data_IF_530078471054
#
_entry.id   IF_530078471054
#
_cell.length_a   1.000
_cell.length_b   1.000
_cell.length_c   1.000
_cell.angle_alpha   90.00
_cell.angle_beta   90.00
_cell.angle_gamma   90.00
#
_symmetry.space_group_name_H-M   'P 1'
#
loop_
_entity.id
_entity.type
_entity.pdbx_description
1 polymer ?
#
# COMPACT_ATOMS: atom_id res chain seq x y z
N UNK A 1 -7.56 -17.46 -18.27
CA UNK A 1 -7.11 -16.00 -18.46
C UNK A 1 -6.63 -15.77 -16.94
N UNK A 2 -5.42 -15.13 -17.25
CA UNK A 2 -4.81 -14.50 -15.58
C UNK A 2 -5.65 -13.36 -15.68
N UNK A 3 -6.78 -12.49 -15.59
CA UNK A 3 -6.94 -11.22 -15.85
C UNK A 3 -5.91 -10.36 -14.62
N UNK A 4 -5.29 -9.67 -15.18
CA UNK A 4 -4.77 -8.66 -14.78
C UNK A 4 -5.45 -8.02 -14.07
N UNK A 5 -4.78 -7.34 -12.89
CA UNK A 5 -5.48 -6.29 -11.88
C UNK A 5 -5.32 -5.02 -12.26
N UNK A 6 -6.88 -4.43 -12.59
CA UNK A 6 -6.74 -2.61 -12.29
C UNK A 6 -6.18 -2.34 -11.14
N UNK A 7 -6.00 -0.84 -11.36
CA UNK A 7 -5.81 0.20 -10.36
C UNK A 7 -6.82 -0.05 -9.56
N UNK A 8 -8.21 -0.04 -10.11
CA UNK A 8 -9.18 -0.08 -8.94
C UNK A 8 -9.32 -1.41 -7.91
N UNK A 9 -9.02 -2.24 -8.36
CA UNK A 9 -8.70 -4.08 -7.80
C UNK A 9 -7.52 -3.88 -6.80
N UNK A 10 -6.25 -3.36 -7.45
CA UNK A 10 -5.55 -3.45 -6.38
C UNK A 10 -5.58 -2.26 -5.54
N UNK A 11 -5.84 -0.94 -5.56
CA UNK A 11 -6.85 0.09 -4.25
C UNK A 11 -7.14 -0.79 -3.43
N UNK A 12 -8.23 -1.79 -4.06
CA UNK A 12 -8.76 -2.56 -2.85
C UNK A 12 -8.73 -3.36 -2.27
N UNK A 13 -7.17 -4.43 -2.74
CA UNK A 13 -6.15 -5.08 -1.82
C UNK A 13 -5.66 -4.49 -0.74
N UNK A 14 -4.62 -3.08 -1.17
CA UNK A 14 -4.00 -2.13 -0.75
C UNK A 14 -5.12 -1.54 0.78
N UNK A 15 -6.37 -1.51 0.54
CA UNK A 15 -7.51 -1.30 1.54
C UNK A 15 -7.73 -2.11 2.51
N UNK A 16 -7.86 -3.31 2.42
CA UNK A 16 -7.52 -4.79 3.14
C UNK A 16 -6.49 -4.64 3.64
N UNK A 17 -5.54 -4.97 3.69
CA UNK A 17 -4.11 -4.73 4.21
C UNK A 17 -4.21 -3.42 5.09
N UNK A 18 -4.59 -2.32 4.59
CA UNK A 18 -4.70 -1.06 5.67
C UNK A 18 -5.60 -1.47 6.67
N UNK A 19 -6.80 -1.77 6.37
CA UNK A 19 -7.85 -2.61 7.42
C UNK A 19 -7.23 -3.64 8.64
N UNK A 20 -6.45 -4.11 8.29
CA UNK A 20 -5.86 -5.41 9.24
C UNK A 20 -4.71 -4.79 9.56
N UNK A 21 -3.83 -3.52 8.97
CA UNK A 21 -3.05 -3.12 9.77
C UNK A 21 -3.31 -1.93 11.12
N UNK A 22 -4.82 -1.26 10.41
CA UNK A 22 -4.94 0.04 11.65
C UNK A 22 -5.99 -0.77 12.69
N UNK A 23 -6.81 -2.11 12.74
CA UNK A 23 -7.25 -2.91 13.76
C UNK A 23 -6.09 -3.58 14.94
N UNK A 24 -4.88 -3.15 14.39
CA UNK A 24 -3.74 -3.73 15.27
C UNK A 24 -2.80 -2.28 15.72
N UNK A 25 -2.68 -0.88 15.23
CA UNK A 25 -2.18 -0.29 15.54
C UNK A 25 -2.52 1.10 16.12
N UNK A 26 -4.21 1.13 15.17
CA UNK A 26 -5.00 2.22 15.66
C UNK A 26 -6.00 1.83 16.47
N UNK A 27 -6.17 1.06 17.89
CA UNK A 27 -6.56 0.79 18.83
C UNK A 27 -7.77 0.29 18.47
N UNK A 28 -7.80 -0.74 17.11
CA UNK A 28 -8.90 -1.50 16.82
C UNK A 28 -9.68 -0.52 15.65
N UNK A 29 -9.68 0.80 15.22
CA UNK A 29 -10.32 1.24 14.43
C UNK A 29 -9.91 0.56 12.89
N UNK A 30 -11.04 1.36 11.96
CA UNK A 30 -11.08 0.83 10.73
C UNK A 30 -10.73 2.28 9.67
N UNK A 31 -10.07 2.30 8.33
CA UNK A 31 -10.12 3.09 7.66
C UNK A 31 -11.50 3.29 7.07
N UNK A 32 -12.82 3.08 7.00
CA UNK A 32 -14.03 3.32 7.12
C UNK A 32 -14.48 4.72 8.27
N UNK A 33 -13.94 4.63 9.17
CA UNK A 33 -14.51 5.35 10.70
C UNK A 33 -13.14 6.33 11.28
N UNK A 34 -11.85 6.13 10.28
CA UNK A 34 -10.95 6.54 10.71
C UNK A 34 -11.33 8.57 10.13
N UNK A 35 -10.65 9.39 10.65
CA UNK A 35 -10.50 10.77 10.03
C UNK A 35 -9.65 11.02 8.76
N UNK A 36 -9.72 11.08 7.76
CA UNK A 36 -8.92 11.62 6.72
C UNK A 36 -7.32 11.36 7.13
N UNK A 37 -7.34 12.51 7.99
CA UNK A 37 -5.46 12.44 8.54
C UNK A 37 -4.92 11.54 9.30
N UNK A 38 -5.82 10.69 9.81
CA UNK A 38 -5.13 9.38 10.41
C UNK A 38 -5.24 8.57 9.45
N UNK A 39 -5.89 8.21 8.49
CA UNK A 39 -5.82 7.40 7.20
C UNK A 39 -4.69 7.75 6.50
N UNK A 40 -4.30 8.97 6.12
CA UNK A 40 -2.82 9.28 5.61
C UNK A 40 -1.77 9.20 6.33
N UNK A 41 -1.63 9.00 7.59
CA UNK A 41 -0.80 8.52 8.75
C UNK A 41 -0.63 6.70 8.36
N UNK A 42 -1.95 6.60 9.02
CA UNK A 42 -1.92 4.80 8.43
C UNK A 42 -1.08 4.24 7.09
N UNK A 43 -1.30 5.06 6.19
CA UNK A 43 -0.72 4.53 4.85
C UNK A 43 0.61 4.86 5.01
N UNK A 44 1.04 5.80 5.51
CA UNK A 44 3.11 6.11 5.60
C UNK A 44 3.53 4.89 6.75
N UNK A 45 2.76 4.66 7.42
CA UNK A 45 3.21 4.10 9.09
C UNK A 45 3.32 2.44 8.68
N UNK A 46 2.29 2.10 8.03
CA UNK A 46 1.92 0.42 7.34
C UNK A 46 3.48 0.70 6.23
N UNK A 47 3.32 1.52 5.16
CA UNK A 47 4.65 1.44 4.61
C UNK A 47 6.05 1.50 4.99
N UNK A 48 6.35 2.57 6.46
CA UNK A 48 7.49 2.48 6.83
C UNK A 48 7.61 1.09 7.58
N UNK A 49 6.94 0.05 8.41
CA UNK A 49 6.70 -1.25 8.24
C UNK A 49 6.90 -2.20 7.58
N UNK A 50 6.75 -2.00 6.73
CA UNK A 50 7.20 -2.91 5.19
C UNK A 50 8.57 -2.79 5.03
N UNK A 51 9.02 -1.34 4.90
CA UNK A 51 10.52 -1.75 4.85
C UNK A 51 11.28 -2.04 6.17
N UNK A 52 11.15 -1.34 7.64
CA UNK A 52 12.01 -2.19 8.34
C UNK A 52 11.73 -3.43 7.94
N UNK A 53 10.64 -4.54 8.00
CA UNK A 53 10.46 -5.88 7.85
C UNK A 53 11.42 -6.14 6.61
N UNK A 54 11.31 -5.50 5.20
CA UNK A 54 12.24 -5.67 4.37
C UNK A 54 13.76 -5.68 4.64
N UNK A 55 14.06 -4.51 5.66
CA UNK A 55 15.25 -4.53 5.80
C UNK A 55 15.98 -5.76 7.06
N UNK A 56 15.05 -6.45 7.57
CA UNK A 56 15.19 -7.35 8.59
C UNK A 56 15.41 -8.70 7.83
N UNK A 57 14.73 -8.31 6.85
CA UNK A 57 15.29 -9.70 5.64
C UNK A 57 16.76 -9.68 5.22
N UNK A 58 17.03 -8.52 4.98
CA UNK A 58 18.36 -8.15 4.14
C UNK A 58 18.18 -7.69 2.81
N UNK A 59 17.18 -7.03 2.96
CA UNK A 59 17.21 -6.42 1.17
C UNK A 59 17.49 -4.98 1.38
N UNK A 60 17.34 -4.47 0.24
CA UNK A 60 17.52 -3.29 -0.48
C UNK A 60 16.57 -1.86 -0.04
N UNK A 61 16.06 -1.43 1.17
CA UNK A 61 15.07 -0.52 1.25
C UNK A 61 14.90 0.91 0.01
N UNK A 62 15.62 0.78 -0.17
CA UNK A 62 15.75 1.90 -1.56
C UNK A 62 15.49 1.43 -2.80
N UNK A 63 16.15 0.46 -3.36
CA UNK A 63 15.73 -0.11 -4.58
C UNK A 63 14.19 -0.68 -4.40
N UNK A 64 13.94 -1.21 -3.17
CA UNK A 64 12.11 -1.52 -3.50
C UNK A 64 11.14 -0.09 -3.35
N UNK A 65 11.99 0.94 -3.03
CA UNK A 65 10.69 2.06 -3.04
C UNK A 65 11.20 2.62 -4.45
N UNK A 66 12.15 2.35 -4.41
CA UNK A 66 12.56 2.79 -6.49
C UNK A 66 11.71 2.29 -7.42
N UNK A 67 11.55 0.73 -7.35
CA UNK A 67 10.96 0.17 -7.97
C UNK A 67 9.51 0.04 -7.17
N UNK A 68 8.82 0.17 -6.59
CA UNK A 68 7.20 0.37 -6.31
C UNK A 68 6.97 1.58 -6.73
N UNK A 69 7.48 2.38 -6.50
CA UNK A 69 7.31 3.88 -7.28
C UNK A 69 7.05 3.92 -8.98
N UNK A 70 8.36 2.75 -9.55
CA UNK A 70 8.36 2.89 -10.90
C UNK A 70 7.26 2.08 -11.40
N UNK A 71 6.61 0.90 -10.73
CA UNK A 71 5.68 0.01 -11.21
C UNK A 71 3.86 0.83 -10.95
N UNK A 72 4.21 1.70 -10.04
CA UNK A 72 2.66 2.66 -9.47
C UNK A 72 2.58 3.60 -10.59
N UNK A 73 3.83 3.90 -11.47
CA UNK A 73 3.53 5.39 -12.58
C UNK A 73 3.34 4.07 -13.43
N UNK A 74 3.78 2.95 -13.88
CA UNK A 74 2.90 1.89 -15.14
C UNK A 74 2.08 1.63 -14.95
N UNK A 75 1.52 1.30 -13.75
CA UNK A 75 -0.13 0.67 -13.58
C UNK A 75 -1.00 1.95 -14.14
N UNK A 76 -0.90 3.39 -13.71
CA UNK A 76 -0.91 4.72 -13.98
C UNK A 76 -1.72 4.51 -15.02
N UNK A 77 -0.74 4.29 -15.89
CA UNK A 77 -0.50 4.31 -17.67
C UNK A 77 -0.95 3.02 -18.52
N UNK A 78 -1.32 2.09 -17.37
CA UNK A 78 -2.13 1.31 -17.93
C UNK A 78 -3.89 1.47 -17.98
N UNK A 79 -4.24 2.17 -17.76
CA UNK A 79 -5.24 2.43 -17.33
C UNK A 79 -5.82 3.96 -18.64
N UNK A 80 -4.96 4.59 -18.77
CA UNK A 80 -5.11 5.76 -19.73
C UNK A 80 -4.91 5.57 -21.11
N UNK A 81 -4.28 4.39 -21.85
CA UNK A 81 -4.37 3.82 -22.99
C UNK A 81 -5.64 3.06 -22.86
N UNK A 82 -5.74 3.33 -24.05
CA UNK A 82 -7.37 2.61 -24.78
C UNK A 82 -7.17 1.51 -25.30
#
# INVERSE_FOLDING_TARGET
MTHKPNNAGRAAWAREALAAFTARTYGGDHPDTMDRGDIETAIYDLIADLLHYAKRQGFDTGNIVTQACFHFECELREEVTP
#
